data_IF_983428893616
#
_entry.id   IF_983428893616
#
_cell.length_a   1.000
_cell.length_b   1.000
_cell.length_c   1.000
_cell.angle_alpha   90.00
_cell.angle_beta   90.00
_cell.angle_gamma   90.00
#
_symmetry.space_group_name_H-M   'P 1'
#
loop_
_entity.id
_entity.type
_entity.pdbx_description
1 polymer ?
#
# COMPACT_ATOMS: atom_id res chain seq x y z
N UNK A 1 14.57 -9.26 7.47
CA UNK A 1 14.01 -7.59 7.44
C UNK A 1 13.88 -7.58 6.33
N UNK A 2 15.03 -7.77 5.15
CA UNK A 2 15.23 -7.23 3.76
C UNK A 2 13.85 -8.63 3.06
N UNK A 3 13.67 -9.14 3.69
CA UNK A 3 12.43 -10.17 2.56
C UNK A 3 11.18 -9.86 3.15
N UNK A 4 11.17 -9.26 4.38
CA UNK A 4 9.72 -8.54 4.92
C UNK A 4 9.71 -6.95 3.90
N UNK A 5 10.64 -6.42 4.12
CA UNK A 5 10.47 -4.93 2.93
C UNK A 5 9.86 -5.31 2.11
N UNK A 6 10.95 -6.46 1.26
CA UNK A 6 10.63 -6.65 -0.22
C UNK A 6 9.05 -7.15 -0.40
N UNK A 7 8.33 -8.10 0.38
CA UNK A 7 7.09 -8.59 0.18
C UNK A 7 5.78 -7.57 0.96
N UNK A 8 6.33 -6.75 1.58
CA UNK A 8 5.55 -5.06 1.81
C UNK A 8 5.44 -4.50 0.22
N UNK A 9 6.54 -4.21 -0.93
CA UNK A 9 7.24 -3.69 -1.58
C UNK A 9 5.85 -4.46 -2.79
N UNK A 10 5.79 -5.03 -2.58
CA UNK A 10 5.07 -6.11 -3.60
C UNK A 10 3.89 -6.01 -3.66
N UNK A 11 3.42 -6.04 -1.94
CA UNK A 11 1.90 -5.77 -1.68
C UNK A 11 1.41 -4.18 -1.74
N UNK A 12 2.17 -3.34 -1.59
CA UNK A 12 1.86 -1.86 -1.92
C UNK A 12 1.40 -1.82 -3.34
N UNK A 13 2.40 -2.37 -4.60
CA UNK A 13 2.11 -2.34 -6.05
C UNK A 13 1.12 -3.46 -6.38
N UNK A 14 0.52 -4.04 -5.39
CA UNK A 14 -0.38 -4.98 -5.69
C UNK A 14 -1.59 -3.76 -5.45
N UNK A 15 -1.65 -3.42 -4.22
CA UNK A 15 -2.80 -2.59 -3.83
C UNK A 15 -3.04 -1.20 -4.65
N UNK A 16 -2.24 -0.74 -4.73
CA UNK A 16 -1.86 0.32 -5.99
C UNK A 16 -2.37 0.04 -7.08
N UNK A 17 -2.12 -1.21 -7.96
CA UNK A 17 -2.93 -1.58 -9.42
C UNK A 17 -4.59 -1.96 -8.93
N UNK A 18 -4.86 -2.04 -7.73
CA UNK A 18 -6.19 -2.60 -7.54
C UNK A 18 -7.05 -1.19 -7.34
N UNK A 19 -6.65 -0.11 -6.54
CA UNK A 19 -7.22 1.22 -6.71
C UNK A 19 -7.24 2.17 -8.01
N UNK A 20 -6.27 1.95 -8.52
CA UNK A 20 -6.37 2.60 -10.06
C UNK A 20 -7.56 1.69 -10.85
N UNK A 21 -7.52 0.49 -10.69
CA UNK A 21 -8.74 -0.63 -11.36
C UNK A 21 -9.93 -0.13 -10.76
N UNK A 22 -10.35 0.50 -9.78
CA UNK A 22 -11.40 0.50 -8.88
C UNK A 22 -11.55 1.93 -9.16
N UNK A 23 -10.86 2.87 -9.39
CA UNK A 23 -10.84 4.70 -9.56
C UNK A 23 -11.49 4.34 -11.28
N UNK A 24 -10.73 3.40 -12.02
CA UNK A 24 -10.94 3.81 -13.43
C UNK A 24 -12.73 3.31 -13.66
N UNK A 25 -13.01 1.78 -12.57
CA UNK A 25 -14.34 1.47 -13.11
C UNK A 25 -15.32 1.75 -12.14
N UNK A 26 -14.99 2.72 -11.43
CA UNK A 26 -16.00 3.02 -10.27
C UNK A 26 -16.05 4.27 -9.56
N UNK A 27 -15.16 4.94 -9.99
CA UNK A 27 -14.77 6.41 -9.86
C UNK A 27 -13.96 6.43 -8.60
N UNK A 28 -13.23 7.81 -8.59
CA UNK A 28 -12.46 7.96 -7.48
C UNK A 28 -12.27 8.33 -6.12
N UNK A 29 -13.66 8.28 -6.19
CA UNK A 29 -14.58 8.77 -4.65
C UNK A 29 -15.21 7.24 -4.15
N UNK A 30 -15.44 6.48 -4.84
CA UNK A 30 -16.13 5.10 -4.72
C UNK A 30 -15.65 4.93 -3.35
N UNK A 31 -16.41 4.22 -2.51
CA UNK A 31 -16.34 3.13 -1.25
C UNK A 31 -15.10 2.46 -1.47
N UNK A 32 -14.84 1.69 -2.09
CA UNK A 32 -13.84 0.81 -2.49
C UNK A 32 -12.57 1.31 -2.70
N UNK A 33 -12.57 2.66 -3.63
CA UNK A 33 -11.23 2.71 -3.83
C UNK A 33 -10.49 3.58 -2.71
N UNK A 34 -11.59 4.72 -1.37
CA UNK A 34 -11.81 4.76 -0.52
C UNK A 34 -10.60 3.89 0.82
N UNK A 35 -11.63 2.81 0.68
CA UNK A 35 -10.95 1.40 1.61
C UNK A 35 -9.47 1.67 1.22
N UNK A 36 -9.30 0.98 0.15
CA UNK A 36 -7.77 0.72 -0.67
C UNK A 36 -6.41 1.63 0.02
N UNK A 37 -7.28 3.20 -0.33
CA UNK A 37 -6.23 3.74 -0.44
C UNK A 37 -5.87 4.14 1.13
N UNK A 38 -6.84 3.90 2.27
CA UNK A 38 -6.85 3.42 3.97
C UNK A 38 -5.78 2.41 4.27
N UNK A 39 -5.79 1.44 3.12
CA UNK A 39 -5.29 0.62 3.33
C UNK A 39 -3.85 0.38 2.99
N UNK A 40 -4.11 1.27 1.68
CA UNK A 40 -2.64 1.87 1.04
C UNK A 40 -1.64 2.76 2.23
N UNK A 41 -2.40 3.49 2.52
CA UNK A 41 -1.56 4.72 3.79
C UNK A 41 -0.98 4.00 4.98
N UNK A 42 -1.91 2.98 5.31
CA UNK A 42 -1.70 1.84 6.90
C UNK A 42 -0.45 1.32 6.31
N UNK A 43 -0.26 0.73 5.48
CA UNK A 43 1.04 -0.48 4.61
C UNK A 43 2.64 0.99 4.07
N UNK A 44 2.01 1.88 3.90
CA UNK A 44 3.25 2.62 3.43
C UNK A 44 3.56 3.19 4.92
N UNK A 45 2.83 3.57 5.86
CA UNK A 45 3.42 4.02 7.16
C UNK A 45 4.08 2.80 7.75
N UNK A 46 4.20 1.77 7.64
CA UNK A 46 4.57 0.48 8.72
C UNK A 46 5.86 0.72 7.38
N UNK A 47 5.66 0.51 6.28
CA UNK A 47 7.01 -0.01 5.72
C UNK A 47 8.36 1.87 5.72
N UNK A 48 7.49 2.54 5.59
CA UNK A 48 8.85 3.65 6.40
C UNK A 48 9.00 3.85 7.41
N UNK A 49 8.34 3.21 8.54
CA UNK A 49 9.16 3.16 9.44
C UNK A 49 10.02 1.98 9.78
N UNK A 50 9.80 1.04 8.94
CA UNK A 50 11.03 -0.32 9.10
C UNK A 50 12.02 -0.11 8.75
N UNK A 51 12.09 0.66 7.57
CA UNK A 51 12.95 1.31 6.30
C UNK A 51 13.81 2.08 7.25
N UNK A 52 13.61 3.00 7.98
CA UNK A 52 13.91 3.74 9.22
C UNK A 52 15.01 3.44 10.14
N UNK A 53 14.56 2.28 10.88
CA UNK A 53 14.88 1.15 11.67
C UNK A 53 16.48 1.14 11.65
N UNK A 54 17.27 1.45 12.44
CA UNK A 54 18.62 1.17 12.95
C UNK A 54 18.67 -0.43 12.38
N UNK A 55 19.89 -0.84 11.45
CA UNK A 55 20.36 -2.48 11.54
C UNK A 55 20.85 -2.81 12.73
N UNK A 56 20.23 -3.03 13.45
CA UNK A 56 20.95 -4.05 14.49
C UNK A 56 21.67 -5.51 14.48
#
# INVERSE_FOLDING_TARGET
>A
MWDLLRQMEETIEMLRGQMHNAADQKGRVSEEVLSLSQELDRLLNVYERLKILPKF
#
